data_IF_174289156853
#
_entry.id   IF_174289156853
#
_cell.length_a   1.000
_cell.length_b   1.000
_cell.length_c   1.000
_cell.angle_alpha   90.00
_cell.angle_beta   90.00
_cell.angle_gamma   90.00
#
_symmetry.space_group_name_H-M   'P 1'
#
loop_
_entity.id
_entity.type
_entity.pdbx_description
1 polymer ?
#
# COMPACT_ATOMS: atom_id res chain seq x y z
N UNK A 1 5.27 28.50 7.15
CA UNK A 1 6.08 27.05 7.22
C UNK A 1 5.62 26.39 8.51
N UNK A 2 4.03 26.00 8.52
CA UNK A 2 4.08 25.52 10.23
C UNK A 2 5.06 24.09 10.48
N UNK A 3 5.69 24.21 11.69
CA UNK A 3 6.20 22.97 12.10
C UNK A 3 5.04 22.06 12.74
N UNK A 4 4.68 21.04 12.19
CA UNK A 4 2.94 19.84 12.77
C UNK A 4 4.39 19.37 13.80
N UNK A 5 4.33 19.50 15.07
CA UNK A 5 4.90 18.60 15.57
C UNK A 5 4.19 17.34 16.27
N UNK A 6 4.79 15.84 16.18
CA UNK A 6 4.72 15.26 16.27
C UNK A 6 3.33 15.14 17.67
N UNK A 7 2.11 14.45 17.69
CA UNK A 7 1.14 13.82 19.21
C UNK A 7 2.15 13.22 19.92
N UNK A 8 1.74 13.44 20.90
CA UNK A 8 2.35 12.45 21.96
C UNK A 8 1.97 10.79 21.60
N UNK A 9 0.48 10.78 21.19
CA UNK A 9 0.14 9.54 20.77
C UNK A 9 0.90 8.65 19.22
N UNK A 10 1.62 9.62 18.28
CA UNK A 10 1.78 9.03 17.63
C UNK A 10 3.27 9.01 17.56
N UNK A 11 3.71 9.60 18.54
CA UNK A 11 5.40 9.16 19.47
C UNK A 11 5.38 7.83 19.82
N UNK A 12 4.29 7.56 20.42
CA UNK A 12 4.83 6.15 21.23
C UNK A 12 4.45 5.36 20.28
N UNK A 13 3.48 5.31 19.47
CA UNK A 13 2.74 4.33 18.51
C UNK A 13 4.01 4.06 18.13
N UNK A 14 5.19 5.11 16.74
CA UNK A 14 6.31 4.56 16.25
C UNK A 14 7.41 3.83 17.08
N UNK A 15 7.30 4.58 18.59
CA UNK A 15 8.08 4.17 18.91
C UNK A 15 8.14 2.36 19.33
N UNK A 16 6.83 2.44 20.05
CA UNK A 16 6.61 0.67 19.66
C UNK A 16 6.95 -0.24 18.63
N UNK A 17 6.42 0.29 17.62
CA UNK A 17 6.48 0.16 16.59
C UNK A 17 8.10 -0.53 16.00
N UNK A 18 8.71 0.64 16.12
CA UNK A 18 9.71 0.35 16.06
C UNK A 18 10.48 0.07 16.69
N UNK A 19 10.43 -1.03 17.94
CA UNK A 19 11.21 -1.19 19.28
C UNK A 19 10.83 -2.99 18.90
N UNK A 20 9.60 -3.25 18.35
CA UNK A 20 9.07 -4.46 17.89
C UNK A 20 10.11 -4.79 16.43
N UNK A 21 9.93 -3.67 15.71
CA UNK A 21 10.39 -3.89 14.32
C UNK A 21 12.28 -3.93 14.32
N UNK A 22 12.85 -3.73 15.39
CA UNK A 22 13.94 -3.90 15.43
C UNK A 22 14.41 -4.89 16.72
N UNK A 23 13.92 -5.69 17.27
CA UNK A 23 13.96 -6.74 17.98
C UNK A 23 13.83 -6.42 19.47
N UNK A 24 13.69 -5.11 19.76
CA UNK A 24 13.93 -4.30 21.22
C UNK A 24 13.15 -5.51 22.23
N UNK A 25 11.92 -5.22 21.41
CA UNK A 25 10.49 -6.33 21.96
C UNK A 25 9.82 -7.31 20.89
N UNK A 26 10.98 -8.55 21.23
CA UNK A 26 10.64 -9.90 20.31
C UNK A 26 9.46 -9.99 19.86
N UNK A 27 8.89 -10.86 19.14
CA UNK A 27 7.71 -11.65 18.63
C UNK A 27 7.86 -12.69 19.91
N UNK A 28 6.64 -12.76 20.52
CA UNK A 28 6.29 -13.32 21.82
C UNK A 28 6.48 -13.19 23.30
N UNK A 29 7.59 -12.03 23.47
CA UNK A 29 8.02 -11.38 24.80
C UNK A 29 6.52 -10.49 25.00
N UNK A 30 7.02 -9.88 26.22
CA UNK A 30 5.85 -8.91 27.02
C UNK A 30 6.20 -7.91 27.28
N UNK A 31 5.31 -6.88 26.98
CA UNK A 31 5.89 -5.48 26.62
C UNK A 31 6.38 -5.22 28.49
N UNK A 32 6.78 -4.38 28.92
CA UNK A 32 6.78 -3.16 30.00
C UNK A 32 5.22 -3.04 30.35
N UNK A 33 5.35 -3.22 32.39
CA UNK A 33 4.05 -2.64 32.68
C UNK A 33 3.45 -1.05 32.20
N UNK A 34 2.31 -1.22 31.67
CA UNK A 34 1.84 0.64 31.21
C UNK A 34 2.25 1.71 31.93
N UNK A 35 2.40 1.45 33.18
CA UNK A 35 3.38 2.45 34.31
C UNK A 35 4.66 2.48 33.77
N UNK A 36 5.19 2.04 33.50
CA UNK A 36 6.82 1.79 33.26
C UNK A 36 6.93 2.25 31.92
N UNK A 37 6.00 1.24 31.04
CA UNK A 37 6.47 2.01 29.49
C UNK A 37 5.93 3.36 29.34
N UNK A 38 4.54 3.74 29.85
CA UNK A 38 4.50 4.95 30.07
C UNK A 38 5.57 6.33 30.47
N UNK A 39 6.51 6.06 31.32
CA UNK A 39 7.58 6.77 31.91
C UNK A 39 8.59 6.89 30.58
N UNK A 40 8.78 5.70 30.56
CA UNK A 40 9.84 5.74 29.35
C UNK A 40 10.25 6.53 28.47
N UNK A 41 8.26 6.41 27.78
CA UNK A 41 7.97 6.80 26.56
C UNK A 41 8.31 8.24 26.90
N UNK A 42 7.62 8.93 27.91
CA UNK A 42 7.05 10.26 27.97
C UNK A 42 5.94 10.84 27.86
N UNK A 43 4.77 9.75 27.44
CA UNK A 43 3.24 10.16 28.04
C UNK A 43 2.72 10.01 28.93
N UNK A 44 1.30 10.26 28.82
CA UNK A 44 0.46 10.02 29.79
C UNK A 44 -0.32 8.31 29.65
N UNK A 45 -0.02 7.40 30.80
CA UNK A 45 -0.78 6.15 30.52
C UNK A 45 -1.79 5.96 30.17
N UNK A 46 -2.77 7.06 29.85
CA UNK A 46 -4.50 7.22 29.11
C UNK A 46 -3.66 7.19 27.57
N UNK A 47 -3.24 8.32 26.78
CA UNK A 47 -2.70 8.64 26.02
C UNK A 47 -1.79 6.93 25.23
N UNK A 48 -1.04 6.40 26.37
CA UNK A 48 -0.49 4.94 25.97
C UNK A 48 -1.38 3.83 25.65
N UNK A 49 -2.78 3.36 26.51
CA UNK A 49 -3.80 2.72 26.57
C UNK A 49 -4.28 3.23 25.10
N UNK A 50 -4.79 4.42 24.83
CA UNK A 50 -5.22 4.10 22.90
C UNK A 50 -3.98 4.15 22.29
N UNK A 51 -3.00 3.59 22.31
CA UNK A 51 -1.67 3.12 21.60
C UNK A 51 -2.16 1.62 21.50
N UNK A 52 -2.29 1.38 22.50
CA UNK A 52 -1.86 0.06 22.94
C UNK A 52 -3.00 -0.90 22.43
N UNK A 53 -4.30 0.01 22.58
CA UNK A 53 -5.56 -0.62 21.55
C UNK A 53 -5.15 -0.34 20.23
N UNK A 54 -4.88 0.69 19.69
CA UNK A 54 -4.75 0.43 17.98
C UNK A 54 -3.71 -0.54 17.87
N UNK A 55 -2.74 -0.61 18.52
CA UNK A 55 -1.51 -1.59 18.09
C UNK A 55 -2.13 -3.30 17.65
N UNK A 56 -3.12 -3.30 19.01
CA UNK A 56 -3.83 -4.28 19.47
C UNK A 56 -4.62 -5.01 18.39
N UNK A 57 -5.28 -3.91 17.83
CA UNK A 57 -6.07 -3.92 16.74
C UNK A 57 -5.65 -4.05 15.47
N UNK A 58 -4.07 -3.88 15.27
CA UNK A 58 -3.94 -3.77 14.15
C UNK A 58 -2.78 -5.01 13.96
N UNK A 59 -3.15 -6.30 14.95
CA UNK A 59 -2.49 -6.82 14.96
C UNK A 59 -0.85 -7.22 15.41
N UNK A 60 -0.08 -5.90 15.82
CA UNK A 60 1.38 -6.12 16.46
C UNK A 60 1.35 -6.35 18.44
N UNK A 61 0.18 -6.39 18.55
CA UNK A 61 0.26 -7.05 19.89
C UNK A 61 -1.12 -7.58 19.94
N UNK A 62 -1.12 -8.77 21.47
CA UNK A 62 -2.15 -9.17 21.98
C UNK A 62 -2.31 -8.74 23.02
N UNK A 63 -3.65 -7.84 23.73
CA UNK A 63 -4.08 -7.19 25.31
C UNK A 63 -5.24 -8.48 25.42
N UNK A 64 -5.33 -9.21 26.85
CA UNK A 64 -6.05 -9.94 27.35
C UNK A 64 -6.27 -8.97 28.76
N UNK A 65 -7.71 -9.31 29.37
CA UNK A 65 -7.98 -9.18 30.55
C UNK A 65 -7.47 -9.49 31.97
N UNK A 66 -6.31 -9.29 32.63
CA UNK A 66 -5.54 -9.82 33.98
C UNK A 66 -4.44 -10.02 33.26
N UNK A 67 -3.92 -10.20 31.93
CA UNK A 67 -2.89 -10.82 31.81
C UNK A 67 -2.11 -9.23 31.14
N UNK A 68 -0.39 -9.56 31.28
CA UNK A 68 0.16 -9.04 30.20
C UNK A 68 0.34 -8.61 28.90
N UNK A 69 0.57 -7.52 28.38
CA UNK A 69 0.65 -7.29 26.91
C UNK A 69 1.17 -8.27 26.05
N UNK A 70 1.32 -8.95 25.02
CA UNK A 70 2.11 -9.64 24.78
C UNK A 70 2.31 -9.70 22.83
N UNK A 71 3.72 -9.31 22.79
CA UNK A 71 4.16 -8.93 21.21
C UNK A 71 3.54 -10.14 20.20
N UNK A 72 3.40 -9.84 19.30
CA UNK A 72 2.95 -11.02 18.28
C UNK A 72 3.99 -10.81 17.10
N UNK A 73 3.90 -12.36 16.62
CA UNK A 73 4.46 -11.69 15.39
C UNK A 73 3.85 -11.64 14.17
N UNK A 74 3.62 -9.94 13.85
CA UNK A 74 2.67 -8.85 12.94
C UNK A 74 2.56 -9.89 11.60
N UNK A 75 3.75 -10.23 11.09
CA UNK A 75 3.14 -11.18 9.62
C UNK A 75 2.39 -12.34 9.78
N UNK A 76 2.03 -12.69 10.84
CA UNK A 76 0.47 -13.90 11.14
C UNK A 76 -0.36 -13.24 12.03
N UNK A 77 -0.47 -12.27 12.70
CA UNK A 77 -1.53 -11.37 12.85
C UNK A 77 -1.95 -10.16 12.13
N UNK A 78 -1.22 -9.36 11.49
CA UNK A 78 -1.89 -8.37 10.85
C UNK A 78 -2.17 -8.61 9.35
N UNK A 79 -3.26 -7.61 8.93
CA UNK A 79 -3.40 -7.69 7.54
C UNK A 79 -2.81 -6.69 6.34
N UNK A 80 -3.60 -5.89 5.85
CA UNK A 80 -2.97 -5.24 4.46
C UNK A 80 -3.06 -3.57 5.18
N UNK A 81 -3.79 -3.50 6.60
CA UNK A 81 -3.64 -2.27 6.69
C UNK A 81 -1.79 -1.49 7.69
N UNK A 82 -1.28 -2.67 7.56
CA UNK A 82 0.27 -2.48 8.19
C UNK A 82 1.12 -2.17 7.19
N UNK A 83 1.13 -2.52 6.07
CA UNK A 83 2.14 -2.19 4.89
C UNK A 83 2.58 -0.42 4.64
N UNK A 84 2.00 0.29 4.85
CA UNK A 84 2.46 1.67 5.07
C UNK A 84 3.15 1.99 6.18
N UNK A 85 3.08 1.33 7.06
CA UNK A 85 3.60 1.82 8.30
C UNK A 85 5.42 0.69 7.95
N UNK A 86 5.54 -0.76 7.71
CA UNK A 86 6.31 -1.39 7.23
C UNK A 86 7.32 -0.69 5.70
N UNK A 87 6.13 0.06 5.23
CA UNK A 87 7.36 0.88 4.45
C UNK A 87 8.08 2.03 4.87
N UNK A 88 7.43 2.65 6.04
CA UNK A 88 8.10 3.25 6.75
C UNK A 88 9.45 3.15 7.67
N UNK A 89 9.48 1.92 7.91
CA UNK A 89 10.30 1.37 8.88
C UNK A 89 11.46 0.81 8.50
N UNK A 90 11.39 0.29 7.35
CA UNK A 90 12.46 -0.90 6.61
C UNK A 90 12.85 0.38 4.80
N UNK A 91 12.96 1.10 4.80
CA UNK A 91 13.95 2.18 3.22
C UNK A 91 14.26 0.94 2.53
N UNK A 92 15.45 0.14 3.46
CA UNK A 92 16.44 -1.10 2.29
C UNK A 92 15.27 -1.81 1.67
N UNK A 93 14.25 -2.23 2.28
CA UNK A 93 13.53 -3.32 1.68
C UNK A 93 12.44 -2.72 0.92
N UNK A 94 11.74 -1.52 0.91
CA UNK A 94 11.00 -0.84 0.78
C UNK A 94 10.85 -1.23 -0.96
N UNK A 95 12.27 -1.58 -1.69
CA UNK A 95 11.70 -2.02 -3.20
C UNK A 95 11.54 -2.88 -3.55
N UNK A 96 11.70 -4.47 -2.26
CA UNK A 96 11.47 -5.40 -2.20
C UNK A 96 9.47 -5.63 -1.91
N UNK A 97 9.28 -5.08 -0.89
CA UNK A 97 8.11 -4.64 -0.99
C UNK A 97 6.97 -4.20 -1.49
N UNK A 98 7.48 -3.29 -2.04
CA UNK A 98 6.72 -2.89 -3.87
C UNK A 98 6.59 -3.82 -4.52
N UNK A 99 8.12 -4.62 -5.12
CA UNK A 99 7.71 -5.71 -6.13
C UNK A 99 6.67 -6.52 -5.98
N UNK A 100 6.61 -6.84 -4.76
CA UNK A 100 5.39 -7.96 -4.18
C UNK A 100 4.34 -7.62 -3.91
N UNK A 101 3.74 -5.95 -3.82
CA UNK A 101 2.61 -5.44 -3.69
C UNK A 101 1.98 -5.55 -5.30
N UNK A 102 3.17 -4.89 -6.56
CA UNK A 102 2.89 -4.94 -8.05
C UNK A 102 2.64 -6.07 -8.44
N UNK A 103 3.47 -7.28 -8.14
CA UNK A 103 3.21 -9.02 -8.10
C UNK A 103 1.64 -8.97 -8.09
N UNK A 104 1.46 -8.89 -6.18
CA UNK A 104 -0.17 -9.10 -5.86
C UNK A 104 -1.22 -8.33 -6.88
N UNK A 105 -0.84 -7.06 -7.10
CA UNK A 105 -2.02 -6.03 -7.39
C UNK A 105 -1.56 -6.68 -9.07
N UNK A 106 -0.69 -7.13 -9.51
CA UNK A 106 -1.21 -7.78 -11.09
C UNK A 106 -1.95 -8.80 -11.51
N UNK A 107 -1.65 -10.15 -10.32
CA UNK A 107 -2.35 -11.05 -10.62
C UNK A 107 -3.43 -10.99 -10.49
N UNK A 108 -3.83 -10.65 -9.31
CA UNK A 108 -5.92 -10.32 -8.49
C UNK A 108 -6.58 -9.78 -9.67
N UNK A 109 -5.75 -8.24 -10.34
CA UNK A 109 -6.35 -7.55 -11.41
C UNK A 109 -6.72 -8.67 -12.40
N UNK A 110 -5.56 -9.35 -13.07
CA UNK A 110 -5.94 -10.36 -14.39
C UNK A 110 -7.41 -10.87 -14.35
N UNK A 111 -7.76 -11.40 -12.62
CA UNK A 111 -9.16 -11.79 -12.41
C UNK A 111 -10.16 -10.83 -12.49
N UNK A 112 -10.03 -9.89 -11.97
CA UNK A 112 -11.67 -9.21 -11.32
C UNK A 112 -11.73 -8.10 -12.92
N UNK A 113 -10.42 -7.57 -13.62
CA UNK A 113 -11.44 -7.26 -14.61
C UNK A 113 -11.79 -7.06 -15.62
N UNK A 114 -11.10 -8.87 -15.64
CA UNK A 114 -11.89 -9.81 -16.74
C UNK A 114 -13.09 -10.24 -15.85
N UNK A 115 -13.44 -10.78 -14.87
CA UNK A 115 -14.82 -10.55 -14.34
C UNK A 115 -15.54 -9.56 -14.54
N UNK A 116 -15.19 -7.90 -14.12
CA UNK A 116 -15.64 -7.12 -13.84
C UNK A 116 -16.56 -6.62 -15.44
N UNK A 117 -15.59 -7.02 -16.59
CA UNK A 117 -15.97 -6.55 -18.05
C UNK A 117 -17.02 -7.87 -18.58
N UNK A 118 -17.37 -9.09 -18.02
CA UNK A 118 -18.03 -9.95 -18.20
C UNK A 118 -19.55 -10.13 -17.26
N UNK A 119 -19.15 -9.55 -16.49
CA UNK A 119 -20.44 -9.43 -14.96
C UNK A 119 -21.27 -7.23 -15.19
N UNK A 120 -20.40 -6.47 -15.55
CA UNK A 120 -20.87 -5.61 -15.77
C UNK A 120 -20.06 -4.33 -16.37
N UNK A 121 -20.09 -4.77 -18.60
CA UNK A 121 -19.31 -4.23 -18.93
C UNK A 121 -19.61 -2.86 -19.27
N UNK A 122 -20.96 -2.09 -18.88
CA UNK A 122 -21.41 -0.84 -19.14
C UNK A 122 -20.13 0.47 -17.85
N UNK A 123 -20.62 -0.29 -17.00
CA UNK A 123 -19.92 0.14 -15.37
C UNK A 123 -18.27 -0.07 -15.57
N UNK A 124 -17.58 -1.43 -15.92
CA UNK A 124 -16.19 -1.34 -16.40
C UNK A 124 -15.90 -0.03 -17.58
N UNK A 125 -16.57 0.20 -18.22
CA UNK A 125 -16.48 1.08 -19.60
C UNK A 125 -16.21 2.64 -18.75
N UNK A 126 -17.25 3.00 -17.52
CA UNK A 126 -17.80 4.32 -16.84
C UNK A 126 -16.42 4.22 -15.95
N UNK A 127 -16.16 3.02 -15.58
CA UNK A 127 -14.46 3.22 -14.76
C UNK A 127 -13.40 3.37 -15.14
N UNK A 128 -12.98 3.35 -16.38
CA UNK A 128 -12.06 3.28 -17.56
C UNK A 128 -12.13 4.44 -18.35
N UNK A 129 -13.29 5.01 -18.22
CA UNK A 129 -13.32 6.59 -18.73
C UNK A 129 -13.11 7.24 -17.51
N UNK A 130 -12.56 7.35 -16.45
CA UNK A 130 -11.79 7.93 -15.53
C UNK A 130 -10.41 8.62 -15.88
N UNK A 131 -9.98 8.07 -16.89
CA UNK A 131 -8.77 7.84 -17.18
C UNK A 131 -8.40 9.51 -17.81
N UNK A 132 -9.59 10.08 -18.38
CA UNK A 132 -9.89 11.00 -19.45
C UNK A 132 -9.78 12.43 -18.25
N UNK A 133 -10.06 12.29 -17.08
CA UNK A 133 -9.93 13.34 -16.29
C UNK A 133 -8.18 13.42 -14.92
N UNK A 134 -7.38 12.47 -15.97
CA UNK A 134 -6.06 12.68 -15.50
C UNK A 134 -5.50 13.71 -15.74
N UNK A 135 -4.59 14.61 -14.87
CA UNK A 135 -4.01 15.80 -15.48
C UNK A 135 -2.83 15.41 -15.30
N UNK A 136 -1.80 15.84 -16.10
CA UNK A 136 -0.07 15.21 -16.54
C UNK A 136 0.59 15.42 -15.49
N UNK A 137 0.14 15.20 -14.16
CA UNK A 137 0.67 15.31 -12.87
C UNK A 137 0.43 13.59 -12.05
N UNK A 138 2.03 13.73 -11.19
CA UNK A 138 2.20 12.57 -10.60
C UNK A 138 0.75 12.07 -9.31
N UNK A 139 0.42 12.82 -9.23
CA UNK A 139 -0.62 12.88 -8.08
C UNK A 139 -2.04 12.69 -8.95
N UNK A 140 -2.46 13.21 -9.77
CA UNK A 140 -3.30 13.25 -10.40
C UNK A 140 -3.49 11.94 -11.10
N UNK A 141 -2.08 11.17 -11.72
CA UNK A 141 -2.14 9.73 -12.34
C UNK A 141 -2.24 8.76 -11.42
N UNK A 142 -1.74 8.96 -10.14
CA UNK A 142 -1.54 8.45 -8.74
C UNK A 142 -3.19 7.68 -8.50
N UNK A 143 -3.68 9.08 -8.50
CA UNK A 143 -5.21 9.13 -7.64
C UNK A 143 -6.21 8.58 -8.92
N UNK A 144 -5.95 8.88 -10.10
CA UNK A 144 -6.84 7.97 -11.01
C UNK A 144 -6.75 6.39 -11.10
N UNK A 145 -5.19 6.62 -11.06
CA UNK A 145 -4.94 4.48 -11.44
C UNK A 145 -5.17 3.91 -10.34
N UNK A 146 -5.34 4.07 -9.09
CA UNK A 146 -6.50 3.92 -8.07
C UNK A 146 -7.98 3.59 -8.03
N UNK A 147 -8.23 4.68 -8.75
CA UNK A 147 -9.58 4.84 -8.27
C UNK A 147 -10.21 3.54 -9.74
N UNK A 148 -9.53 3.47 -10.98
CA UNK A 148 -9.59 2.62 -11.74
C UNK A 148 -9.44 0.85 -11.16
N UNK A 149 -8.69 0.80 -10.86
CA UNK A 149 -8.15 -0.63 -10.43
C UNK A 149 -9.60 -0.04 -9.26
N UNK A 150 -9.84 0.28 -8.34
CA UNK A 150 -10.77 -0.31 -7.47
C UNK A 150 -11.92 0.07 -7.92
N UNK A 151 -12.37 0.98 -8.82
CA UNK A 151 -13.56 0.93 -9.35
C UNK A 151 -13.62 -0.40 -10.23
N UNK A 152 -12.89 -1.38 -11.22
CA UNK A 152 -13.24 -2.11 -12.04
C UNK A 152 -13.33 -3.92 -10.87
N UNK A 153 -12.59 -3.60 -9.65
CA UNK A 153 -12.41 -4.26 -8.70
C UNK A 153 -14.01 -4.53 -8.08
N UNK A 154 -15.00 -3.48 -7.90
CA UNK A 154 -16.39 -3.36 -7.36
C UNK A 154 -17.38 -3.75 -8.53
N UNK A 155 -16.28 -3.39 -9.89
CA UNK A 155 -17.63 -3.89 -11.03
C UNK A 155 -17.15 -5.85 -11.32
N UNK A 156 -16.23 -5.83 -10.99
CA UNK A 156 -16.61 -7.47 -10.88
C UNK A 156 -17.43 -8.43 -10.06
N UNK A 157 -18.32 -7.54 -9.30
CA UNK A 157 -19.60 -8.80 -8.69
C UNK A 157 -18.68 -8.89 -7.69
N UNK A 158 -17.85 -9.21 -7.23
CA UNK A 158 -17.39 -9.37 -5.88
C UNK A 158 -16.53 -8.43 -5.26
N UNK A 159 -17.16 -7.99 -4.07
CA UNK A 159 -16.86 -6.78 -3.32
C UNK A 159 -15.37 -7.32 -2.37
N UNK A 160 -15.26 -8.45 -2.47
CA UNK A 160 -14.14 -8.56 -1.66
C UNK A 160 -12.38 -7.84 -1.97
N UNK A 161 -12.78 -7.83 -3.68
CA UNK A 161 -11.23 -7.67 -4.19
C UNK A 161 -11.46 -6.30 -4.33
N UNK A 162 -12.94 -5.68 -4.13
CA UNK A 162 -12.73 -4.19 -3.96
C UNK A 162 -12.41 -3.33 -2.49
N UNK A 163 -12.78 -4.28 -1.42
CA UNK A 163 -11.78 -4.41 -0.28
C UNK A 163 -10.27 -4.52 -0.13
N UNK A 164 -10.32 -5.39 -0.79
CA UNK A 164 -8.04 -5.71 -1.01
C UNK A 164 -7.69 -4.45 -1.40
N UNK A 165 -8.63 -3.93 -2.43
CA UNK A 165 -7.58 -3.08 -3.25
C UNK A 165 -7.82 -1.73 -2.00
N UNK A 166 -8.90 -1.87 -1.26
CA UNK A 166 -8.94 -0.61 -0.04
C UNK A 166 -7.77 -0.52 0.76
N UNK A 167 -7.52 -2.09 1.02
CA UNK A 167 -6.47 -2.16 2.17
C UNK A 167 -5.18 -1.76 1.54
N UNK A 168 -4.98 -1.31 0.49
CA UNK A 168 -3.79 -1.23 -0.27
C UNK A 168 -3.31 0.12 -0.66
N UNK A 169 -4.47 1.31 -0.33
CA UNK A 169 -4.74 2.74 -0.40
C UNK A 169 -3.30 3.40 -0.29
N UNK A 170 -3.05 3.46 1.32
CA UNK A 170 -2.02 3.97 1.62
C UNK A 170 -0.44 3.73 0.94
N UNK A 171 -0.36 2.46 0.47
CA UNK A 171 0.93 2.18 0.05
C UNK A 171 0.74 3.01 -1.27
N UNK A 172 -0.25 2.16 -2.20
CA UNK A 172 -0.62 2.54 -3.54
C UNK A 172 -0.44 3.87 -3.93
N UNK A 173 -0.78 4.76 -3.17
CA UNK A 173 -0.80 6.40 -3.64
C UNK A 173 0.51 6.81 -3.65
N UNK A 174 1.25 6.35 -2.43
CA UNK A 174 2.39 6.49 -2.05
C UNK A 174 3.59 6.09 -3.08
N UNK A 175 3.52 4.67 -3.52
CA UNK A 175 4.34 4.02 -4.63
C UNK A 175 3.90 4.97 -5.90
N UNK A 176 2.38 5.21 -6.09
CA UNK A 176 1.94 5.64 -7.51
C UNK A 176 2.64 7.42 -7.54
N UNK A 177 2.80 7.95 -6.87
CA UNK A 177 2.99 9.27 -6.90
C UNK A 177 4.75 9.49 -7.38
N UNK A 178 5.30 8.23 -6.87
CA UNK A 178 7.01 8.28 -6.83
C UNK A 178 6.67 7.68 -8.56
N UNK A 179 6.38 6.88 -9.15
CA UNK A 179 5.99 5.54 -10.06
C UNK A 179 5.88 6.87 -11.27
N UNK A 180 4.31 7.50 -11.35
CA UNK A 180 4.14 8.32 -11.96
C UNK A 180 4.79 9.93 -12.07
N UNK A 181 5.28 9.74 -11.47
CA UNK A 181 6.74 10.98 -11.55
C UNK A 181 7.38 10.88 -13.15
N UNK A 182 7.51 9.55 -13.61
CA UNK A 182 8.26 9.41 -14.66
C UNK A 182 7.15 9.13 -15.62
N UNK A 183 7.26 10.00 -17.03
CA UNK A 183 6.18 10.70 -18.06
C UNK A 183 5.74 9.15 -18.65
N UNK A 184 7.24 8.12 -18.96
CA UNK A 184 6.77 6.74 -19.64
C UNK A 184 5.80 6.24 -18.82
N UNK A 185 5.95 6.11 -17.52
CA UNK A 185 5.06 5.53 -16.71
C UNK A 185 3.26 5.80 -17.34
N UNK A 186 3.14 7.02 -16.69
CA UNK A 186 1.92 7.69 -17.38
C UNK A 186 1.32 7.27 -18.82
N UNK A 187 1.94 7.58 -19.89
CA UNK A 187 1.97 7.01 -20.68
C UNK A 187 1.45 5.26 -21.13
N UNK A 188 2.38 4.49 -20.28
CA UNK A 188 2.22 3.17 -20.11
C UNK A 188 0.54 2.72 -19.93
N UNK A 189 0.42 3.63 -18.85
CA UNK A 189 -0.87 3.50 -17.87
C UNK A 189 -2.34 4.21 -19.13
N UNK A 190 -1.83 5.61 -19.24
CA UNK A 190 -2.91 5.39 -20.51
C UNK A 190 -3.41 4.43 -21.60
N UNK A 191 -2.38 4.33 -21.98
CA UNK A 191 -1.76 2.88 -23.32
C UNK A 191 -3.11 1.88 -22.95
N UNK A 192 -2.32 1.23 -21.51
CA UNK A 192 -3.25 0.36 -20.74
C UNK A 192 -4.67 0.16 -20.68
N UNK A 193 -4.96 1.47 -20.35
CA UNK A 193 -6.65 1.63 -20.45
C UNK A 193 -7.47 1.75 -21.48
N UNK A 194 -6.71 2.28 -22.65
CA UNK A 194 -7.20 2.40 -23.67
C UNK A 194 -7.42 0.85 -24.27
N UNK A 195 -6.22 0.45 -24.24
CA UNK A 195 -6.94 -1.39 -24.38
C UNK A 195 -7.15 -1.98 -23.64
N UNK A 196 -7.73 -2.02 -22.56
CA UNK A 196 -8.93 -2.50 -21.79
C UNK A 196 -10.55 -1.95 -22.24
N UNK A 197 -10.36 -1.04 -23.17
CA UNK A 197 -11.76 -0.29 -23.17
C UNK A 197 -11.79 -0.95 -24.12
N UNK A 198 -11.37 -1.39 -25.31
CA UNK A 198 -11.09 -2.04 -26.34
C UNK A 198 -11.30 -3.19 -26.24
N UNK A 199 -10.75 -3.89 -25.28
CA UNK A 199 -10.94 -5.64 -25.11
C UNK A 199 -12.44 -5.68 -24.52
N UNK A 200 -12.63 -4.79 -23.65
CA UNK A 200 -14.22 -4.44 -23.18
C UNK A 200 -15.24 -4.69 -24.31
N UNK A 201 -15.04 -3.44 -25.43
CA UNK A 201 -15.91 -3.42 -26.32
C UNK A 201 -16.60 -4.52 -27.46
N UNK A 202 -14.93 -5.44 -27.52
CA UNK A 202 -14.77 -6.47 -28.49
C UNK A 202 -15.28 -7.38 -27.69
N UNK A 203 -15.80 -7.66 -26.58
CA UNK A 203 -16.08 -8.72 -25.55
C UNK A 203 -14.82 -9.43 -25.89
N UNK A 204 -13.48 -9.46 -26.25
CA UNK A 204 -12.50 -10.39 -25.81
C UNK A 204 -11.62 -10.81 -24.90
N UNK A 205 -12.97 -11.24 -23.77
CA UNK A 205 -12.37 -11.10 -22.40
C UNK A 205 -11.19 -12.47 -22.13
N UNK A 206 -11.05 -13.02 -23.23
CA UNK A 206 -9.62 -13.70 -22.79
C UNK A 206 -8.43 -13.79 -23.29
N UNK A 207 -8.57 -12.19 -24.17
CA UNK A 207 -6.83 -11.50 -24.08
C UNK A 207 -6.78 -10.51 -22.70
N UNK A 208 -7.88 -10.04 -21.62
CA UNK A 208 -7.45 -9.38 -20.83
C UNK A 208 -6.45 -10.03 -19.44
N UNK A 209 -6.20 -11.29 -19.65
CA UNK A 209 -5.25 -11.59 -18.61
C UNK A 209 -4.24 -11.93 -18.96
N UNK A 210 -3.92 -11.77 -20.47
CA UNK A 210 -2.25 -11.22 -21.25
C UNK A 210 -2.23 -9.61 -20.97
N UNK A 211 -3.28 -8.89 -21.69
CA UNK A 211 -2.83 -7.28 -21.54
C UNK A 211 -2.42 -7.11 -20.05
N UNK A 212 -2.71 -7.37 -18.95
CA UNK A 212 -2.83 -6.81 -17.49
C UNK A 212 -1.81 -7.65 -17.22
N UNK A 213 -1.19 -8.62 -17.63
CA UNK A 213 0.17 -9.50 -17.49
C UNK A 213 1.33 -8.27 -18.23
N UNK A 214 0.93 -8.17 -19.32
CA UNK A 214 1.98 -7.80 -20.19
C UNK A 214 2.41 -6.11 -19.36
N UNK A 215 1.23 -5.30 -19.49
CA UNK A 215 0.94 -4.14 -18.44
C UNK A 215 2.23 -4.17 -17.10
N UNK A 216 1.85 -5.33 -16.08
CA UNK A 216 2.51 -5.26 -15.31
C UNK A 216 4.09 -5.74 -15.47
N UNK A 217 4.63 -6.27 -16.71
CA UNK A 217 6.05 -6.99 -16.65
C UNK A 217 6.19 -5.23 -17.04
N UNK A 218 5.80 -4.74 -17.88
CA UNK A 218 6.27 -2.91 -18.37
C UNK A 218 6.40 -2.36 -17.49
N UNK A 219 5.55 -2.23 -16.65
CA UNK A 219 5.60 -1.09 -14.94
C UNK A 219 6.30 -1.91 -14.44
N UNK A 220 7.00 -3.12 -14.19
CA UNK A 220 7.88 -3.17 -13.52
C UNK A 220 9.21 -2.77 -14.20
N UNK A 221 9.35 -3.04 -15.17
CA UNK A 221 10.64 -2.53 -15.74
C UNK A 221 10.69 -1.46 -15.51
N UNK A 222 9.99 -0.10 -15.65
CA UNK A 222 9.79 1.44 -15.23
C UNK A 222 10.25 1.31 -13.82
N UNK A 223 9.81 0.56 -13.13
CA UNK A 223 9.82 0.81 -11.61
C UNK A 223 11.04 0.60 -11.30
N UNK A 224 11.90 -0.96 -11.90
CA UNK A 224 13.30 -0.89 -11.76
C UNK A 224 14.30 -0.10 -12.31
N UNK A 225 14.46 0.58 -13.33
CA UNK A 225 14.99 1.59 -13.76
C UNK A 225 15.02 2.64 -12.73
N UNK A 226 13.81 3.23 -12.25
CA UNK A 226 13.41 4.48 -11.63
C UNK A 226 14.23 4.10 -9.89
N UNK A 227 14.12 2.74 -9.86
CA UNK A 227 14.83 2.51 -7.91
C UNK A 227 16.33 2.50 -8.35
N UNK A 228 17.16 2.45 -9.75
CA UNK A 228 18.64 2.43 -9.44
C UNK A 228 18.68 3.61 -9.60
N UNK A 229 17.94 4.53 -10.31
CA UNK A 229 18.67 6.20 -10.44
C UNK A 229 18.30 6.54 -8.81
N UNK A 230 17.59 6.21 -8.14
CA UNK A 230 17.39 6.53 -6.62
C UNK A 230 18.73 6.35 -5.42
N UNK A 231 18.96 4.93 -5.68
CA UNK A 231 19.80 4.40 -4.65
C UNK A 231 21.58 5.16 -5.45
N UNK A 232 21.56 5.83 -6.67
CA UNK A 232 22.78 6.22 -7.13
C UNK A 232 22.71 7.38 -6.52
N UNK A 233 21.43 8.45 -7.01
CA UNK A 233 21.53 9.73 -6.00
C UNK A 233 21.64 9.79 -4.56
N UNK A 234 21.26 8.62 -3.83
CA UNK A 234 21.93 8.62 -2.45
C UNK A 234 23.20 7.87 -1.78
N UNK A 235 23.60 7.19 -2.61
CA UNK A 235 24.84 6.62 -2.54
C UNK A 235 25.73 8.46 -2.67
N UNK A 236 25.61 8.82 -3.80
CA UNK A 236 26.59 10.28 -4.17
C UNK A 236 26.51 10.99 -3.04
N UNK A 237 25.21 11.47 -2.19
CA UNK A 237 24.56 12.24 -1.56
C UNK A 237 25.17 12.36 0.24
N UNK A 238 25.93 10.64 0.13
CA UNK A 238 26.70 10.39 1.64
C UNK A 238 28.31 10.31 1.25
N UNK A 239 28.75 10.74 -0.21
CA UNK A 239 30.00 10.60 -0.58
C UNK A 239 30.73 12.12 -0.38
N UNK A 240 29.83 13.47 0.17
CA UNK A 240 29.90 14.81 0.21
C UNK A 240 28.97 15.40 1.30
#
# INVERSE_FOLDING_TARGET
>A
MVIKAQSPASFAEEYIIESIWNNRFPPGSILPAERELSELIGVTRTTLREVLQRLARDGWLTIQHGKPTKVNNFWETSGLNILETLARLDHDRVPQLVDNLLSVRTNIAAIFIRTAFRHNPEKALEVLAEKDKAEDTAESFSSVDYDIFRGLAFASGNPIYGLIINGLKGLYTRVGRYYFSNPEARKLALNFYQQLSVLCREEAYDKIMECVRNYGKESGTIWHEMQGIMFNDLTAARQN
#
